data_IF_538413784350
#
_entry.id   IF_538413784350
#
_cell.length_a   1.000
_cell.length_b   1.000
_cell.length_c   1.000
_cell.angle_alpha   90.00
_cell.angle_beta   90.00
_cell.angle_gamma   90.00
#
_symmetry.space_group_name_H-M   'P 1'
#
loop_
_entity.id
_entity.type
_entity.pdbx_description
1 polymer ?
#
# COMPACT_ATOMS: atom_id res chain seq x y z
N UNK A 1 13.46 21.21 -38.52
CA UNK A 1 13.78 20.49 -37.10
C UNK A 1 13.19 19.54 -36.82
N UNK A 2 13.28 18.20 -36.90
CA UNK A 2 12.07 17.24 -35.94
C UNK A 2 13.15 16.78 -34.93
N UNK A 3 12.15 17.06 -33.39
CA UNK A 3 12.54 17.06 -32.08
C UNK A 3 11.75 15.83 -32.02
N UNK A 4 12.19 14.62 -31.52
CA UNK A 4 11.24 13.04 -30.64
C UNK A 4 11.41 13.83 -29.32
N UNK A 5 10.03 13.76 -28.52
CA UNK A 5 10.02 13.78 -27.23
C UNK A 5 10.30 12.30 -26.57
N UNK A 6 11.00 12.68 -25.42
CA UNK A 6 11.19 11.33 -24.65
C UNK A 6 10.04 10.26 -24.53
N UNK A 7 9.96 8.96 -23.85
CA UNK A 7 9.10 8.58 -23.93
C UNK A 7 8.66 9.06 -21.98
N UNK A 8 8.26 8.53 -21.14
CA UNK A 8 7.38 9.07 -19.56
C UNK A 8 8.18 8.30 -19.03
N UNK A 9 9.64 7.66 -18.91
CA UNK A 9 10.57 7.19 -18.10
C UNK A 9 10.55 7.16 -17.23
N UNK A 10 10.37 8.63 -16.88
CA UNK A 10 10.56 9.21 -15.71
C UNK A 10 9.55 9.26 -14.52
N UNK A 11 8.37 9.10 -14.96
CA UNK A 11 6.84 9.08 -14.53
C UNK A 11 6.30 10.31 -14.21
N UNK A 12 5.59 10.44 -12.95
CA UNK A 12 4.85 11.21 -12.33
C UNK A 12 6.32 12.64 -12.05
N UNK A 13 5.94 13.22 -11.93
CA UNK A 13 7.11 14.86 -10.94
C UNK A 13 6.47 15.76 -10.60
N UNK A 14 5.90 15.79 -10.01
CA UNK A 14 5.38 17.20 -9.25
C UNK A 14 5.96 18.18 -8.40
N UNK A 15 7.29 18.11 -8.63
CA UNK A 15 8.23 18.51 -7.25
C UNK A 15 9.44 19.72 -7.76
N UNK A 16 9.69 18.54 -8.96
CA UNK A 16 10.24 19.56 -9.80
C UNK A 16 9.92 21.25 -10.23
N UNK A 17 10.78 22.15 -10.60
CA UNK A 17 9.85 23.59 -11.26
C UNK A 17 9.87 22.92 -12.65
N UNK A 18 8.56 23.41 -12.97
CA UNK A 18 7.66 23.43 -14.54
C UNK A 18 9.14 23.68 -15.40
N UNK A 19 9.72 25.07 -15.39
CA UNK A 19 10.68 25.77 -16.25
C UNK A 19 12.18 24.70 -16.30
N UNK A 20 12.33 24.11 -15.48
CA UNK A 20 13.45 22.93 -15.35
C UNK A 20 13.35 21.63 -15.30
N UNK A 21 12.24 21.42 -15.49
CA UNK A 21 12.23 19.95 -15.16
C UNK A 21 12.26 18.70 -16.68
N UNK A 22 13.29 17.26 -16.32
CA UNK A 22 13.62 16.97 -17.61
C UNK A 22 12.43 16.44 -18.51
N UNK A 23 12.44 16.52 -19.30
CA UNK A 23 11.82 15.77 -20.49
C UNK A 23 10.94 14.60 -19.72
N UNK A 24 11.73 13.39 -19.80
CA UNK A 24 11.58 12.18 -19.14
C UNK A 24 10.63 12.10 -18.27
N UNK A 25 9.94 13.28 -17.44
CA UNK A 25 8.88 13.48 -16.52
C UNK A 25 7.51 13.81 -17.48
N UNK A 26 6.80 13.53 -16.02
CA UNK A 26 5.26 14.44 -16.92
C UNK A 26 4.83 15.06 -15.70
N UNK A 27 4.62 15.70 -15.91
CA UNK A 27 3.51 16.69 -14.42
C UNK A 27 1.92 16.29 -13.72
N UNK A 28 1.80 15.02 -14.77
CA UNK A 28 0.57 14.61 -14.66
C UNK A 28 0.45 13.16 -15.53
N UNK A 29 0.17 12.06 -14.39
CA UNK A 29 0.27 10.85 -15.16
C UNK A 29 -0.88 9.83 -14.69
N UNK A 30 -1.76 9.75 -15.65
CA UNK A 30 -2.93 9.10 -14.69
C UNK A 30 -3.13 8.20 -15.49
N UNK A 31 -3.77 6.89 -14.95
CA UNK A 31 -4.07 5.86 -15.31
C UNK A 31 -2.84 5.22 -16.54
N UNK A 32 -1.60 5.46 -16.70
CA UNK A 32 -0.56 5.44 -17.23
C UNK A 32 0.35 5.07 -16.81
N UNK A 33 1.07 3.60 -16.98
CA UNK A 33 2.14 3.32 -16.54
C UNK A 33 3.36 3.20 -17.36
N UNK A 34 4.72 4.01 -16.64
CA UNK A 34 6.08 3.82 -17.17
C UNK A 34 6.49 2.86 -17.54
N UNK A 35 6.60 1.97 -18.82
CA UNK A 35 7.66 1.03 -18.84
C UNK A 35 8.91 1.71 -19.73
N UNK A 36 9.59 0.35 -19.41
CA UNK A 36 10.96 0.52 -20.52
C UNK A 36 11.07 0.71 -21.52
N UNK A 37 9.53 0.52 -22.90
CA UNK A 37 9.72 0.68 -24.10
C UNK A 37 8.94 2.02 -24.43
N UNK A 38 7.88 2.40 -23.41
CA UNK A 38 7.05 3.50 -23.80
C UNK A 38 5.86 3.67 -22.30
N UNK A 39 4.64 4.18 -22.60
CA UNK A 39 3.75 4.61 -21.72
C UNK A 39 2.63 3.67 -22.19
N UNK A 40 2.15 2.94 -21.11
CA UNK A 40 1.04 1.73 -21.40
C UNK A 40 -0.06 2.05 -20.25
N UNK A 41 -1.29 2.24 -20.62
CA UNK A 41 -2.59 2.68 -19.76
C UNK A 41 -2.81 1.22 -18.83
N UNK A 42 -3.32 1.10 -17.89
CA UNK A 42 -3.71 0.33 -17.09
C UNK A 42 -4.44 -0.97 -17.51
N UNK A 43 -4.19 -1.91 -17.02
CA UNK A 43 -5.27 -2.68 -16.96
C UNK A 43 -6.66 -2.13 -16.28
N UNK A 44 -7.65 -2.87 -16.67
CA UNK A 44 -9.56 -2.54 -15.79
C UNK A 44 -9.35 -2.95 -14.50
N UNK A 45 -11.07 -3.48 -14.09
CA UNK A 45 -11.02 -3.80 -13.25
C UNK A 45 -12.33 -4.69 -13.34
N UNK A 46 -12.73 -5.55 -12.62
CA UNK A 46 -14.18 -6.54 -12.98
C UNK A 46 -14.74 -6.10 -11.62
N UNK A 47 -15.90 -6.19 -11.19
CA UNK A 47 -16.20 -6.11 -9.92
C UNK A 47 -16.36 -7.80 -9.81
N UNK A 48 -16.62 -8.50 -9.41
CA UNK A 48 -16.46 -9.58 -8.71
C UNK A 48 -17.67 -10.36 -7.58
N UNK A 49 -17.91 -9.50 -6.77
CA UNK A 49 -18.66 -9.41 -5.78
C UNK A 49 -19.96 -8.19 -5.45
N UNK A 50 -21.11 -8.03 -5.09
CA UNK A 50 -21.90 -7.21 -5.07
C UNK A 50 -21.72 -6.91 -3.96
N UNK A 51 -21.96 -7.72 -2.68
CA UNK A 51 -21.62 -7.20 -1.23
C UNK A 51 -20.42 -6.47 -0.99
N UNK A 52 -20.30 -5.09 -0.52
CA UNK A 52 -19.44 -4.28 -0.37
C UNK A 52 -18.56 -4.69 1.09
N UNK A 53 -17.33 -4.29 1.15
CA UNK A 53 -16.67 -4.78 2.74
C UNK A 53 -15.53 -3.31 2.99
N UNK A 54 -15.19 -2.69 3.89
CA UNK A 54 -14.05 -1.84 3.88
C UNK A 54 -13.02 -2.75 4.38
N UNK A 55 -12.54 -3.63 4.78
CA UNK A 55 -11.10 -4.18 5.01
C UNK A 55 -11.60 -5.79 4.41
N UNK A 56 -10.95 -5.95 3.24
CA UNK A 56 -10.69 -7.64 2.56
C UNK A 56 -9.30 -7.85 2.96
N UNK A 57 -9.35 -9.14 3.73
CA UNK A 57 -8.06 -10.18 4.12
C UNK A 57 -7.77 -11.67 3.46
N UNK A 58 -6.79 -11.81 2.96
CA UNK A 58 -6.85 -12.90 2.57
C UNK A 58 -6.31 -13.99 3.69
N UNK A 59 -6.61 -15.53 3.40
CA UNK A 59 -6.04 -16.51 3.58
C UNK A 59 -6.04 -17.20 2.62
N UNK A 60 -4.34 -17.21 2.62
CA UNK A 60 -3.77 -17.57 1.13
C UNK A 60 -3.22 -19.10 1.31
N UNK A 61 -3.96 -20.01 1.60
CA UNK A 61 -3.88 -21.20 1.99
C UNK A 61 -3.79 -22.14 0.92
N UNK A 62 -2.69 -22.80 0.02
CA UNK A 62 -3.13 -23.67 -1.71
C UNK A 62 -4.44 -24.64 -0.78
N UNK A 63 -5.07 -24.55 -1.75
CA UNK A 63 -6.44 -25.30 -1.81
C UNK A 63 -7.27 -25.07 -0.50
N UNK A 64 -7.19 -24.39 0.54
CA UNK A 64 -7.87 -23.43 1.22
C UNK A 64 -8.13 -21.95 1.52
N UNK A 65 -8.27 -21.32 0.27
CA UNK A 65 -7.89 -20.06 -0.29
C UNK A 65 -9.59 -19.52 0.29
N UNK A 66 -9.22 -18.36 1.11
CA UNK A 66 -10.88 -17.57 1.36
C UNK A 66 -10.55 -15.85 1.22
N UNK A 67 -11.31 -15.49 1.48
CA UNK A 67 -11.21 -13.95 1.65
C UNK A 67 -12.20 -13.65 3.08
N UNK A 68 -11.91 -12.83 3.77
CA UNK A 68 -12.49 -12.21 5.21
C UNK A 68 -12.84 -10.46 4.62
N UNK A 69 -14.19 -10.61 4.77
CA UNK A 69 -14.98 -9.76 4.22
C UNK A 69 -15.13 -8.88 5.48
N UNK A 70 -14.95 -7.54 5.33
CA UNK A 70 -15.45 -6.53 7.50
C UNK A 70 -16.27 -5.48 6.76
N UNK A 71 -17.37 -5.57 7.45
CA UNK A 71 -18.14 -4.49 7.00
C UNK A 71 -19.48 -4.28 8.10
N UNK A 72 -18.91 -2.57 8.47
CA UNK A 72 -19.65 -2.57 9.79
C UNK A 72 -19.40 -2.97 11.09
N UNK A 73 -20.47 -4.06 11.43
CA UNK A 73 -20.01 -4.80 12.59
C UNK A 73 -19.86 -6.62 12.41
N UNK A 74 -19.91 -6.84 11.05
CA UNK A 74 -19.96 -8.21 10.07
C UNK A 74 -18.53 -8.37 9.83
N UNK A 75 -18.23 -9.75 10.11
CA UNK A 75 -17.37 -10.55 9.19
C UNK A 75 -18.30 -11.80 8.19
N UNK A 76 -17.71 -11.66 6.74
CA UNK A 76 -18.16 -12.30 6.40
C UNK A 76 -17.01 -13.14 6.09
N UNK A 77 -17.06 -14.60 5.43
CA UNK A 77 -16.45 -15.25 5.00
C UNK A 77 -16.52 -15.91 3.59
N UNK A 78 -15.45 -15.79 2.27
CA UNK A 78 -15.77 -16.33 1.06
C UNK A 78 -15.13 -16.92 0.55
N UNK A 79 -15.28 -18.24 -0.02
CA UNK A 79 -14.21 -19.07 -1.19
C UNK A 79 -13.95 -17.77 -2.11
N UNK A 80 -12.91 -18.49 -3.28
CA UNK A 80 -12.46 -18.13 -4.15
C UNK A 80 -13.13 -17.34 -5.12
N UNK A 81 -14.22 -18.19 -5.43
CA UNK A 81 -15.87 -17.77 -6.65
C UNK A 81 -16.61 -17.06 -5.94
N UNK A 82 -16.38 -16.30 -4.51
CA UNK A 82 -17.21 -15.71 -3.80
C UNK A 82 -18.58 -16.04 -3.10
N UNK A 83 -18.58 -17.28 -2.96
CA UNK A 83 -19.63 -18.16 -2.72
C UNK A 83 -19.31 -17.90 -0.55
N UNK A 84 -20.51 -17.50 0.12
CA UNK A 84 -20.48 -17.81 1.59
C UNK A 84 -19.85 -18.77 2.00
N UNK A 85 -18.84 -18.76 2.63
CA UNK A 85 -18.74 -20.23 4.05
C UNK A 85 -18.36 -19.78 5.18
N UNK A 86 -19.66 -20.26 6.08
CA UNK A 86 -20.02 -20.76 6.94
C UNK A 86 -21.37 -19.66 7.47
N UNK A 87 -21.23 -18.82 8.82
CA UNK A 87 -22.10 -18.11 9.17
C UNK A 87 -21.42 -16.46 8.99
N UNK A 88 -22.26 -15.97 8.90
CA UNK A 88 -21.67 -14.19 9.26
C UNK A 88 -21.70 -14.17 10.45
N UNK A 89 -20.31 -13.70 11.43
CA UNK A 89 -19.90 -12.95 12.61
C UNK A 89 -20.72 -11.56 12.42
N UNK A 90 -20.93 -11.29 13.47
CA UNK A 90 -21.95 -9.98 13.75
C UNK A 90 -21.38 -9.18 15.67
N UNK A 91 -21.52 -8.07 15.34
CA UNK A 91 -21.36 -7.56 16.77
C UNK A 91 -20.11 -7.09 17.13
N UNK A 92 -19.11 -7.02 16.26
CA UNK A 92 -17.95 -6.20 16.17
C UNK A 92 -17.81 -4.37 16.43
N UNK A 93 -17.51 -3.62 16.77
CA UNK A 93 -17.50 -2.36 17.39
C UNK A 93 -16.45 -1.37 16.29
N UNK A 94 -16.21 -2.10 14.95
CA UNK A 94 -15.78 -1.62 13.90
C UNK A 94 -15.02 -2.46 12.69
N UNK A 95 -14.52 -1.84 11.63
CA UNK A 95 -14.25 -2.72 10.72
C UNK A 95 -13.23 -2.27 10.07
N UNK A 96 -12.05 -2.25 10.62
CA UNK A 96 -11.08 -1.67 10.80
C UNK A 96 -9.47 -2.82 11.09
N UNK A 97 -10.05 -4.11 10.82
CA UNK A 97 -9.05 -5.16 11.08
C UNK A 97 -7.75 -4.95 10.59
N UNK A 98 -6.74 -5.54 11.24
CA UNK A 98 -5.42 -6.15 10.65
C UNK A 98 -5.12 -7.53 10.67
N UNK A 99 -4.56 -8.04 10.14
CA UNK A 99 -4.21 -9.19 9.67
C UNK A 99 -2.90 -9.91 10.16
N UNK A 100 -2.31 -11.01 10.36
CA UNK A 100 -1.25 -11.71 10.25
C UNK A 100 -1.19 -13.19 10.07
N UNK A 101 -0.76 -13.89 8.83
CA UNK A 101 -0.72 -15.58 9.32
C UNK A 101 -0.03 -16.02 9.99
N UNK A 102 -0.37 -17.27 10.28
CA UNK A 102 0.62 -17.75 11.55
C UNK A 102 0.54 -19.43 11.48
N UNK A 103 1.16 -20.50 11.19
CA UNK A 103 1.24 -21.61 11.86
C UNK A 103 1.89 -21.91 12.87
N UNK A 104 0.73 -23.19 13.46
CA UNK A 104 1.13 -23.52 14.56
C UNK A 104 1.85 -24.90 14.56
N UNK A 105 1.89 -25.71 16.09
CA UNK A 105 3.01 -26.24 15.91
C UNK A 105 2.72 -27.63 15.27
N UNK A 106 1.19 -27.81 15.17
CA UNK A 106 0.60 -29.00 13.95
C UNK A 106 0.80 -28.76 12.46
N UNK A 107 1.23 -27.98 11.84
CA UNK A 107 1.60 -27.15 10.34
C UNK A 107 0.49 -26.56 9.55
N UNK A 108 -1.19 -26.15 10.92
CA UNK A 108 -1.79 -25.67 10.84
C UNK A 108 -1.91 -24.23 10.20
N UNK A 109 -2.18 -23.43 9.30
CA UNK A 109 -2.25 -21.76 8.86
C UNK A 109 -3.48 -21.67 9.44
N UNK A 110 -3.26 -20.41 10.40
CA UNK A 110 -4.50 -19.65 11.03
C UNK A 110 -3.91 -18.05 10.40
N UNK A 111 -5.50 -17.31 10.02
CA UNK A 111 -5.16 -15.61 9.99
C UNK A 111 -5.67 -15.04 11.20
N UNK A 112 -4.94 -14.46 11.89
CA UNK A 112 -5.18 -13.70 13.58
C UNK A 112 -5.45 -12.25 12.39
N UNK A 113 -6.79 -12.07 13.53
CA UNK A 113 -7.31 -10.53 13.15
C UNK A 113 -7.30 -9.85 14.29
N UNK A 114 -6.67 -8.76 14.20
CA UNK A 114 -7.31 -7.47 15.29
C UNK A 114 -7.16 -6.50 14.89
N UNK A 115 -8.38 -5.42 15.98
CA UNK A 115 -8.70 -4.21 15.40
C UNK A 115 -8.53 -2.93 16.39
N UNK A 116 -8.10 -3.10 17.83
CA UNK A 116 -7.86 -2.66 18.82
C UNK A 116 -9.00 -2.30 19.67
N UNK A 117 -9.80 -3.20 19.59
CA UNK A 117 -11.44 -2.69 20.17
C UNK A 117 -12.04 -3.98 20.99
N UNK A 118 -12.20 -4.92 19.92
CA UNK A 118 -12.84 -6.26 19.83
C UNK A 118 -11.70 -7.08 20.47
N UNK A 119 -12.11 -8.60 20.77
CA UNK A 119 -11.36 -9.74 21.05
C UNK A 119 -10.85 -10.30 19.63
N UNK A 120 -9.72 -10.26 19.61
CA UNK A 120 -8.93 -10.65 17.94
C UNK A 120 -9.82 -11.85 17.77
N UNK A 121 -9.92 -11.99 16.26
CA UNK A 121 -10.26 -13.25 15.60
C UNK A 121 -9.64 -14.19 14.83
N UNK A 122 -9.69 -15.33 14.82
CA UNK A 122 -9.06 -16.55 14.46
C UNK A 122 -10.03 -17.10 13.45
N UNK A 123 -8.92 -17.50 11.98
CA UNK A 123 -9.98 -18.04 10.56
C UNK A 123 -8.39 -19.53 10.71
N UNK A 124 -9.38 -20.04 10.58
CA UNK A 124 -8.68 -21.71 9.48
C UNK A 124 -10.51 -22.21 8.84
N UNK A 125 -8.92 -22.50 7.90
CA UNK A 125 -10.62 -23.06 6.57
C UNK A 125 -11.23 -24.32 7.40
N UNK A 126 -10.73 -25.13 8.33
CA UNK A 126 -11.65 -26.31 9.30
C UNK A 126 -12.62 -25.33 10.39
N UNK A 127 -12.12 -24.43 10.98
CA UNK A 127 -12.86 -24.10 12.25
C UNK A 127 -13.66 -22.93 11.91
N UNK A 128 -13.37 -22.17 10.40
CA UNK A 128 -14.36 -21.30 10.37
C UNK A 128 -13.42 -19.94 10.85
N UNK A 129 -14.39 -19.05 11.27
CA UNK A 129 -13.80 -17.44 12.13
C UNK A 129 -14.33 -17.69 13.55
N UNK A 130 -13.67 -18.04 14.45
CA UNK A 130 -13.50 -18.10 16.04
C UNK A 130 -13.12 -16.51 16.58
N UNK A 131 -13.26 -16.37 17.92
CA UNK A 131 -12.21 -15.41 19.02
C UNK A 131 -11.22 -16.55 19.45
N UNK A 132 -10.38 -15.61 19.19
CA UNK A 132 -8.68 -16.12 19.73
C UNK A 132 -8.66 -16.62 21.12
N UNK A 133 -8.17 -17.97 21.10
CA UNK A 133 -7.82 -18.75 22.42
C UNK A 133 -6.79 -18.14 23.05
N UNK A 134 -6.03 -16.82 22.95
CA UNK A 134 -5.19 -16.43 24.06
C UNK A 134 -5.82 -15.75 25.29
N UNK A 135 -5.68 -16.17 26.29
CA UNK A 135 -5.62 -15.15 27.53
C UNK A 135 -5.06 -14.16 27.36
N UNK A 136 -6.25 -12.77 27.49
CA UNK A 136 -5.14 -11.63 27.39
C UNK A 136 -5.87 -10.96 28.92
N UNK A 137 -4.84 -10.30 29.53
CA UNK A 137 -4.87 -9.62 30.75
C UNK A 137 -6.64 -8.38 30.24
N UNK A 138 -6.91 -8.23 31.20
CA UNK A 138 -8.15 -7.30 32.05
C UNK A 138 -7.85 -6.11 30.91
N UNK A 139 -8.69 -5.35 30.07
CA UNK A 139 -8.63 -4.38 29.87
C UNK A 139 -7.97 -3.96 29.03
N UNK A 140 -6.99 -5.28 28.85
CA UNK A 140 -6.19 -5.22 27.40
C UNK A 140 -7.03 -4.97 26.10
N UNK A 141 -6.64 -4.19 25.14
CA UNK A 141 -7.64 -4.36 23.47
C UNK A 141 -6.29 -4.37 22.79
N UNK A 142 -5.90 -6.00 21.87
CA UNK A 142 -5.28 -5.75 20.79
C UNK A 142 -5.20 -5.44 19.48
N UNK A 143 -4.08 -4.84 19.01
CA UNK A 143 -4.42 -4.34 17.12
C UNK A 143 -3.30 -4.79 16.91
N UNK A 144 -2.87 -5.01 15.47
CA UNK A 144 -2.18 -5.10 14.56
C UNK A 144 -1.04 -6.22 14.75
N UNK A 145 -1.71 -7.49 14.51
CA UNK A 145 -1.38 -8.59 14.74
C UNK A 145 0.06 -8.76 13.84
N UNK A 146 1.18 -9.72 14.25
CA UNK A 146 2.15 -9.95 13.52
C UNK A 146 2.91 -11.62 13.98
N UNK A 147 3.18 -11.91 12.68
CA UNK A 147 4.19 -13.47 12.88
C UNK A 147 5.69 -13.19 13.18
N UNK A 148 6.22 -13.29 13.97
CA UNK A 148 7.59 -13.30 13.70
C UNK A 148 8.35 -14.16 14.34
N UNK A 149 9.96 -14.77 13.89
CA UNK A 149 10.67 -16.00 14.71
C UNK A 149 9.58 -16.87 15.07
N UNK A 150 8.26 -17.60 14.18
CA UNK A 150 7.53 -18.65 15.22
C UNK A 150 6.61 -17.82 16.48
N UNK A 151 6.28 -16.91 17.03
CA UNK A 151 5.84 -16.35 17.67
C UNK A 151 4.60 -15.10 17.10
N UNK A 152 3.30 -15.21 17.83
CA UNK A 152 2.49 -14.14 17.08
C UNK A 152 2.50 -12.86 18.06
N UNK A 153 2.35 -11.85 17.72
CA UNK A 153 3.07 -10.79 18.51
C UNK A 153 1.62 -9.13 18.35
N UNK A 154 1.56 -8.54 19.38
CA UNK A 154 0.43 -8.01 19.51
C UNK A 154 0.69 -6.55 19.73
N UNK A 155 0.20 -5.62 18.99
CA UNK A 155 0.37 -4.23 19.73
C UNK A 155 -0.86 -3.94 20.91
N UNK A 156 -0.56 -3.27 22.10
CA UNK A 156 -1.77 -3.91 23.18
C UNK A 156 -1.56 -2.52 24.11
N UNK A 157 -2.49 -1.70 24.63
CA UNK A 157 -2.44 -0.51 25.11
C UNK A 157 -1.65 0.99 24.34
N UNK A 158 -1.16 1.72 24.92
CA UNK A 158 -0.28 2.32 24.28
C UNK A 158 1.75 2.50 24.17
N UNK A 159 1.69 1.21 25.05
CA UNK A 159 3.58 1.41 24.73
C UNK A 159 3.81 -0.20 24.66
N UNK A 160 2.65 -1.46 25.28
CA UNK A 160 3.08 -2.61 24.93
C UNK A 160 2.89 -3.02 23.69
N UNK A 161 3.62 -4.68 23.69
CA UNK A 161 3.61 -5.52 22.86
C UNK A 161 3.37 -6.41 23.75
N UNK A 162 2.65 -7.39 23.35
CA UNK A 162 2.04 -8.84 23.79
C UNK A 162 2.18 -9.92 22.83
N UNK A 163 3.25 -10.92 23.21
CA UNK A 163 3.18 -12.35 22.32
C UNK A 163 2.83 -13.37 23.19
N UNK A 164 2.91 -14.37 22.00
CA UNK A 164 2.33 -15.92 22.87
C UNK A 164 3.89 -16.89 22.82
N UNK A 165 2.86 -18.23 22.94
CA UNK A 165 4.65 -18.67 22.87
C UNK A 165 4.57 -19.14 21.50
N UNK A 166 6.24 -20.38 21.89
CA UNK A 166 6.28 -20.68 19.71
C UNK A 166 5.59 -21.87 19.56
N UNK A 167 5.14 -21.42 18.07
CA UNK A 167 4.08 -22.04 17.58
C UNK A 167 2.48 -22.41 18.30
N UNK A 168 2.36 -21.22 19.44
CA UNK A 168 1.46 -21.29 20.03
C UNK A 168 0.23 -20.35 19.02
N UNK A 169 -0.77 -21.09 19.52
CA UNK A 169 -2.14 -20.18 19.18
C UNK A 169 -3.05 -19.76 20.25
N UNK A 170 -3.05 -20.56 21.57
CA UNK A 170 -3.80 -19.75 22.80
C UNK A 170 -3.01 -19.91 24.27
N UNK A 171 -3.58 -19.60 25.12
CA UNK A 171 -2.06 -19.47 26.56
C UNK A 171 -2.48 -18.20 26.75
N UNK A 172 -1.34 -17.49 27.85
CA UNK A 172 -1.11 -16.65 28.43
C UNK A 172 -0.46 -15.85 27.52
N UNK A 173 -0.47 -14.08 27.25
CA UNK A 173 0.84 -13.76 26.36
C UNK A 173 1.28 -13.06 27.43
N UNK A 174 2.51 -12.88 26.85
CA UNK A 174 3.78 -12.31 27.72
C UNK A 174 3.71 -10.41 27.21
N UNK A 175 4.40 -9.91 28.20
CA UNK A 175 3.83 -8.63 27.77
C UNK A 175 5.18 -7.54 27.98
N UNK A 176 5.79 -7.04 26.87
CA UNK A 176 7.03 -6.47 27.07
C UNK A 176 6.26 -4.81 26.62
N UNK A 177 6.95 -4.09 27.62
CA UNK A 177 7.10 -2.77 27.74
C UNK A 177 8.09 -1.68 26.95
N UNK A 178 7.46 -0.71 25.92
CA UNK A 178 8.14 -0.17 25.46
C UNK A 178 8.13 1.35 25.93
N UNK A 179 7.48 1.78 26.84
CA UNK A 179 7.33 3.25 27.53
C UNK A 179 8.51 3.87 27.58
N UNK A 180 9.23 3.11 28.19
CA UNK A 180 10.80 4.45 28.11
C UNK A 180 12.16 4.26 27.07
N UNK A 181 11.75 4.11 26.21
CA UNK A 181 12.27 4.00 24.82
C UNK A 181 12.25 5.07 24.12
N UNK A 182 10.54 5.21 24.01
CA UNK A 182 10.32 6.46 22.73
C UNK A 182 10.56 7.99 24.04
N UNK A 183 10.42 8.89 23.29
CA UNK A 183 11.00 10.28 23.63
C UNK A 183 10.03 11.35 23.22
N UNK A 184 9.27 11.02 22.15
CA UNK A 184 8.09 12.22 21.66
C UNK A 184 7.01 11.92 22.09
N UNK A 185 6.38 10.97 23.07
CA UNK A 185 5.00 10.64 23.31
C UNK A 185 4.67 9.94 22.21
N UNK A 186 2.97 10.12 22.38
CA UNK A 186 2.31 9.34 21.34
C UNK A 186 1.92 7.80 21.99
N UNK A 187 1.83 6.99 21.15
CA UNK A 187 1.46 5.31 20.89
C UNK A 187 2.16 4.46 19.86
N UNK A 188 2.48 3.29 20.40
CA UNK A 188 2.33 2.46 19.23
C UNK A 188 1.45 2.25 18.28
N UNK A 189 2.08 2.65 17.00
CA UNK A 189 1.21 2.57 15.69
C UNK A 189 0.88 1.02 14.79
N UNK A 190 2.11 0.85 14.85
CA UNK A 190 2.50 -0.34 14.26
C UNK A 190 4.00 -1.14 14.35
N UNK A 191 3.48 -2.66 14.06
CA UNK A 191 4.81 -3.82 14.01
C UNK A 191 4.79 -4.29 13.17
N UNK A 192 5.81 -4.47 12.55
CA UNK A 192 6.01 -5.05 11.40
C UNK A 192 7.76 -5.64 11.60
N UNK A 193 7.48 -7.04 10.47
CA UNK A 193 8.76 -7.69 10.54
C UNK A 193 9.81 -6.67 8.96
N UNK A 194 11.37 -6.86 9.26
CA UNK A 194 12.44 -6.56 8.27
C UNK A 194 13.29 -7.47 7.60
N UNK A 195 12.84 -8.34 7.12
CA UNK A 195 13.82 -8.98 6.52
C UNK A 195 15.10 -8.66 5.76
N UNK A 196 15.98 -8.74 6.10
CA UNK A 196 17.39 -7.82 5.57
C UNK A 196 18.03 -9.65 4.69
N UNK A 197 18.22 -9.73 3.42
CA UNK A 197 19.22 -10.59 2.62
C UNK A 197 20.19 -10.31 2.54
N UNK A 198 20.85 -11.06 3.57
CA UNK A 198 21.91 -10.79 4.06
C UNK A 198 23.44 -11.56 3.43
N UNK A 199 22.93 -12.68 2.52
CA UNK A 199 23.80 -13.16 1.69
C UNK A 199 24.24 -14.51 2.35
N UNK A 200 24.37 -14.41 3.61
CA UNK A 200 24.97 -15.31 4.77
C UNK A 200 23.60 -15.96 6.10
N UNK A 201 22.27 -15.83 5.81
CA UNK A 201 21.32 -16.26 6.70
C UNK A 201 20.45 -14.67 6.56
N UNK A 202 19.06 -14.90 6.92
CA UNK A 202 18.40 -14.34 7.21
C UNK A 202 18.12 -13.84 7.94
N UNK A 203 18.36 -12.61 8.65
CA UNK A 203 18.37 -11.76 9.36
C UNK A 203 16.84 -10.50 9.54
N UNK A 204 16.19 -11.31 9.71
CA UNK A 204 14.75 -11.11 10.61
C UNK A 204 15.07 -9.92 11.22
N UNK A 205 14.19 -8.60 11.39
CA UNK A 205 14.22 -7.69 12.26
C UNK A 205 12.88 -6.98 12.48
N UNK A 206 12.22 -6.98 14.07
CA UNK A 206 11.43 -6.56 14.55
C UNK A 206 11.44 -5.26 14.57
N UNK A 207 10.60 -4.49 14.08
CA UNK A 207 10.25 -3.21 13.79
C UNK A 207 8.93 -2.41 14.53
N UNK A 208 9.25 -1.64 15.67
CA UNK A 208 8.28 -1.06 16.14
C UNK A 208 8.11 0.39 15.75
N UNK A 209 6.91 0.83 15.53
CA UNK A 209 6.60 2.35 14.96
C UNK A 209 5.96 3.14 15.71
N UNK A 210 5.92 4.20 16.39
CA UNK A 210 5.10 4.78 17.26
C UNK A 210 4.40 6.07 16.28
N UNK A 211 3.38 6.88 16.60
CA UNK A 211 2.61 7.68 15.89
C UNK A 211 3.39 9.17 15.64
N UNK A 212 4.54 9.39 16.48
CA UNK A 212 4.96 10.46 16.36
C UNK A 212 6.67 10.79 15.51
N UNK A 213 6.03 9.02 15.31
CA UNK A 213 7.75 8.78 14.02
C UNK A 213 8.57 8.24 14.52
N UNK A 214 8.72 7.61 15.73
CA UNK A 214 10.19 6.64 16.18
C UNK A 214 10.20 5.65 16.07
N UNK A 215 10.75 5.10 15.21
CA UNK A 215 11.08 3.90 14.73
C UNK A 215 12.05 2.89 16.14
N UNK A 216 11.76 1.93 16.28
CA UNK A 216 12.86 1.04 17.30
C UNK A 216 12.70 -0.10 16.29
N UNK A 217 14.54 -0.82 17.06
CA UNK A 217 14.68 -1.67 15.72
C UNK A 217 15.37 -2.90 16.82
N UNK A 218 14.94 -4.22 16.71
CA UNK A 218 15.44 -5.17 17.39
C UNK A 218 15.49 -5.97 16.49
N UNK A 219 17.03 -7.06 17.32
CA UNK A 219 17.35 -8.37 16.07
C UNK A 219 17.21 -9.25 17.20
N UNK A 220 17.28 -10.27 17.30
CA UNK A 220 17.05 -11.68 17.83
C UNK A 220 15.87 -12.44 18.15
N UNK A 221 15.48 -12.83 18.49
CA UNK A 221 14.73 -14.41 18.88
C UNK A 221 13.16 -13.69 19.16
N UNK A 222 12.95 -13.63 20.59
CA UNK A 222 12.24 -13.13 21.45
C UNK A 222 12.39 -11.79 22.53
N UNK A 223 11.90 -11.18 23.16
CA UNK A 223 11.80 -10.11 23.84
C UNK A 223 12.46 -10.91 25.25
N UNK A 224 12.54 -12.03 25.85
CA UNK A 224 12.98 -12.94 27.52
C UNK A 224 14.22 -13.14 26.68
N UNK A 225 14.92 -13.42 25.22
CA UNK A 225 15.48 -14.37 24.98
C UNK A 225 16.99 -13.01 25.12
N UNK A 226 18.07 -13.75 25.42
CA UNK A 226 19.88 -13.29 25.77
C UNK A 226 19.73 -12.41 24.30
N UNK A 227 19.60 -12.78 23.16
CA UNK A 227 19.84 -12.57 21.87
C UNK A 227 19.20 -11.35 21.61
N UNK A 228 18.02 -10.72 22.37
CA UNK A 228 17.12 -9.60 21.75
C UNK A 228 17.99 -8.45 21.93
N UNK A 229 18.52 -7.55 20.93
CA UNK A 229 19.17 -6.40 21.12
C UNK A 229 18.58 -5.40 20.14
N UNK A 230 18.33 -4.32 21.19
CA UNK A 230 17.89 -2.89 20.59
C UNK A 230 18.86 -2.87 19.35
N UNK A 231 18.62 -2.21 18.15
CA UNK A 231 19.84 -1.61 17.25
C UNK A 231 19.70 -0.21 17.07
N UNK A 232 18.70 0.18 17.99
CA UNK A 232 18.35 1.92 18.52
C UNK A 232 17.05 2.21 17.86
N UNK A 233 16.91 3.33 18.12
CA UNK A 233 15.36 4.25 18.00
C UNK A 233 15.76 5.21 16.98
N UNK A 234 14.97 5.63 16.13
CA UNK A 234 15.42 6.24 14.64
C UNK A 234 13.92 7.00 14.69
N UNK A 235 14.32 8.39 13.68
CA UNK A 235 13.07 9.25 13.44
C UNK A 235 12.63 9.47 11.89
N UNK A 236 11.52 9.33 11.97
CA UNK A 236 11.06 9.76 10.61
C UNK A 236 9.88 10.32 10.95
N UNK A 237 9.22 10.81 9.40
CA UNK A 237 7.79 11.96 9.70
C UNK A 237 7.19 10.90 10.22
N UNK A 238 5.59 11.58 10.92
CA UNK A 238 4.62 10.80 11.43
C UNK A 238 4.13 9.77 10.49
N UNK A 239 4.08 8.74 10.20
CA UNK A 239 3.80 7.49 9.75
C UNK A 239 1.82 8.05 9.86
N UNK A 240 1.16 7.83 8.86
CA UNK A 240 -0.28 8.11 8.78
C UNK A 240 -1.44 7.13 9.59
N UNK A 241 -0.99 5.91 9.61
CA UNK A 241 -2.39 5.15 10.04
C UNK A 241 -1.12 3.62 10.62
N UNK A 242 -2.10 2.45 10.80
CA UNK A 242 -1.46 1.12 11.48
C UNK A 242 -1.42 0.43 10.57
N UNK A 243 -2.00 0.37 8.99
CA UNK A 243 -1.16 0.23 7.83
C UNK A 243 -0.02 0.68 7.14
N UNK A 244 0.32 1.64 7.70
CA UNK A 244 1.79 1.99 7.17
C UNK A 244 3.03 1.70 6.85
N UNK A 245 3.34 0.62 6.46
CA UNK A 245 4.28 -0.49 6.52
C UNK A 245 3.74 -1.70 5.04
N UNK A 246 4.60 -1.47 4.69
CA UNK A 246 4.85 -2.67 3.67
C UNK A 246 6.13 -3.21 2.98
N UNK A 247 6.70 -4.71 2.90
CA UNK A 247 7.71 -5.22 2.72
C UNK A 247 7.53 -5.19 0.44
N UNK A 248 8.88 -4.30 0.59
CA UNK A 248 9.23 -4.15 -0.83
C UNK A 248 10.73 -5.07 -1.44
N UNK A 249 10.61 -6.13 -1.73
CA UNK A 249 11.99 -6.68 -1.81
C UNK A 249 12.91 -6.88 -0.38
N UNK A 250 14.02 -6.97 -0.20
CA UNK A 250 14.83 -6.57 1.18
C UNK A 250 14.39 -5.11 2.10
N UNK A 251 13.25 -4.51 1.88
CA UNK A 251 13.16 -2.74 2.43
C UNK A 251 12.03 -3.10 3.14
N UNK A 252 11.85 -1.98 3.77
CA UNK A 252 10.45 -1.75 4.38
C UNK A 252 9.90 -0.34 3.79
N UNK A 253 8.69 -0.24 3.12
CA UNK A 253 8.22 1.23 2.32
C UNK A 253 7.28 1.64 3.62
N UNK A 254 7.59 3.24 4.23
CA UNK A 254 6.67 3.10 5.02
C UNK A 254 5.91 4.77 4.31
N UNK A 255 4.52 4.58 5.02
CA UNK A 255 3.52 5.56 4.63
C UNK A 255 3.74 6.68 5.81
N UNK A 256 4.17 7.94 5.45
CA UNK A 256 4.12 9.32 6.25
C UNK A 256 3.54 10.65 5.79
N UNK A 257 3.17 11.55 6.71
CA UNK A 257 3.02 12.73 6.20
C UNK A 257 3.82 13.77 5.43
N UNK A 258 5.11 13.00 5.17
CA UNK A 258 5.94 14.35 4.25
C UNK A 258 6.06 13.24 3.15
N UNK A 259 5.43 11.74 2.67
CA UNK A 259 5.49 10.65 1.60
C UNK A 259 6.10 10.05 2.18
N UNK A 260 6.63 9.03 0.90
CA UNK A 260 6.57 7.62 1.38
C UNK A 260 8.27 7.14 1.63
N UNK A 261 8.79 6.64 2.66
CA UNK A 261 10.35 6.12 3.02
C UNK A 261 10.96 4.88 3.17
N UNK A 262 11.64 4.45 2.46
CA UNK A 262 11.94 3.10 2.85
C UNK A 262 13.12 3.05 4.41
N UNK A 263 12.87 2.14 5.06
CA UNK A 263 13.39 1.88 6.21
C UNK A 263 14.97 1.88 6.29
N UNK A 264 15.55 1.17 5.14
CA UNK A 264 16.83 1.32 5.01
C UNK A 264 17.65 2.44 5.01
N UNK A 265 17.22 3.51 4.02
CA UNK A 265 17.75 5.22 4.12
C UNK A 265 17.23 5.64 5.60
N UNK A 266 16.44 5.19 6.50
CA UNK A 266 16.39 5.57 8.10
C UNK A 266 17.80 5.51 8.14
N UNK A 267 18.17 4.02 8.56
CA UNK A 267 19.09 3.28 9.12
C UNK A 267 20.48 4.20 8.72
N UNK A 268 20.63 4.85 7.30
CA UNK A 268 21.83 4.80 6.92
C UNK A 268 22.48 6.37 7.35
N UNK A 269 21.29 7.35 7.36
CA UNK A 269 21.83 8.53 7.46
C UNK A 269 20.82 9.13 8.24
N UNK A 270 20.98 9.96 9.85
CA UNK A 270 20.40 10.54 10.45
C UNK A 270 19.86 11.76 10.17
N UNK A 271 19.87 11.58 8.33
CA UNK A 271 19.49 12.92 8.14
C UNK A 271 18.08 12.48 7.57
N UNK A 272 17.47 11.87 7.54
CA UNK A 272 16.56 10.84 6.71
C UNK A 272 15.22 11.72 6.33
N UNK A 273 15.04 13.30 6.72
CA UNK A 273 14.53 13.83 5.84
C UNK A 273 14.42 14.31 4.29
N UNK A 274 15.84 13.44 3.69
CA UNK A 274 15.77 13.67 2.45
C UNK A 274 15.62 13.11 1.54
N UNK A 275 15.65 11.53 1.88
CA UNK A 275 15.50 10.65 0.93
C UNK A 275 14.44 9.69 0.58
N UNK A 276 13.23 10.51 0.75
CA UNK A 276 11.75 9.52 0.77
C UNK A 276 11.91 9.22 -1.20
N UNK A 277 11.30 7.99 -0.75
CA UNK A 277 11.07 7.29 -2.61
C UNK A 277 10.43 8.11 -3.73
N UNK A 278 9.37 8.76 -2.81
CA UNK A 278 8.26 9.77 -3.34
C UNK A 278 8.96 11.28 -3.45
N UNK A 279 9.91 11.82 -3.43
CA UNK A 279 10.79 12.54 -3.86
C UNK A 279 10.26 13.46 -5.01
N UNK A 280 9.86 12.95 -5.95
CA UNK A 280 9.68 13.48 -7.35
C UNK A 280 7.82 13.71 -6.66
N UNK A 281 7.68 13.18 -5.54
CA UNK A 281 5.81 13.39 -5.26
C UNK A 281 5.83 14.04 -4.34
N UNK A 282 6.89 15.54 -4.39
CA UNK A 282 6.94 16.25 -3.05
C UNK A 282 5.41 16.55 -2.80
N UNK A 283 4.67 16.75 -1.46
CA UNK A 283 3.45 17.14 -1.23
C UNK A 283 2.50 16.37 -1.53
N UNK A 284 2.82 15.31 -2.15
CA UNK A 284 1.57 14.18 -2.50
C UNK A 284 1.07 13.76 -1.24
N UNK A 285 1.41 14.15 -0.36
CA UNK A 285 0.74 13.42 0.85
C UNK A 285 -0.54 14.96 1.48
N UNK A 286 0.14 16.00 1.31
CA UNK A 286 0.02 17.35 1.69
C UNK A 286 -1.62 17.24 1.03
N UNK A 287 -2.57 18.40 2.12
CA UNK A 287 -4.40 18.43 2.17
C UNK A 287 -4.87 16.93 1.71
N UNK A 288 -4.69 15.98 2.42
CA UNK A 288 -5.38 14.92 2.36
C UNK A 288 -5.65 14.20 3.75
N UNK A 289 -6.90 13.93 3.76
CA UNK A 289 -7.29 13.20 5.02
C UNK A 289 -6.66 12.33 5.58
N UNK A 290 -5.87 12.61 7.13
CA UNK A 290 -4.92 11.36 7.58
C UNK A 290 -6.25 10.45 8.47
N UNK A 291 -7.12 10.65 8.73
CA UNK A 291 -8.23 10.30 9.43
C UNK A 291 -8.90 9.08 8.74
N UNK A 292 -8.89 9.20 7.94
CA UNK A 292 -9.33 7.92 6.30
C UNK A 292 -8.29 6.82 6.31
N UNK A 293 -8.94 5.84 6.15
CA UNK A 293 -7.78 4.72 6.00
C UNK A 293 -6.84 4.72 4.55
N UNK A 294 -5.73 4.69 5.11
CA UNK A 294 -4.55 4.50 4.08
C UNK A 294 -4.37 2.93 3.82
N UNK A 295 -3.98 2.32 2.86
CA UNK A 295 -2.96 1.30 2.87
C UNK A 295 -1.87 1.59 2.16
N UNK A 296 -1.10 0.44 2.24
CA UNK A 296 0.16 0.58 1.36
C UNK A 296 -0.17 -1.23 0.74
N UNK A 297 0.29 -1.48 -0.50
CA UNK A 297 0.29 -3.01 -0.84
C UNK A 297 1.34 -3.31 -1.86
N UNK A 298 2.49 -4.24 -2.04
CA UNK A 298 3.63 -4.85 -2.83
C UNK A 298 2.56 -5.62 -3.62
N UNK A 299 2.51 -5.85 -5.12
CA UNK A 299 1.57 -6.38 -6.41
C UNK A 299 3.54 -6.83 -6.82
N UNK A 300 3.74 -7.93 -5.98
CA UNK A 300 5.06 -8.74 -7.17
C UNK A 300 4.97 -8.97 -8.72
N UNK A 301 3.84 -9.21 -8.80
CA UNK A 301 3.45 -10.14 -10.13
C UNK A 301 4.08 -8.88 -11.20
N UNK A 302 3.68 -7.80 -10.73
CA UNK A 302 4.35 -6.10 -11.72
C UNK A 302 5.06 -5.74 -11.25
N UNK A 303 5.28 -5.80 -9.94
CA UNK A 303 6.79 -4.95 -9.27
C UNK A 303 5.87 -3.74 -9.22
N UNK A 304 4.39 -3.58 -8.76
CA UNK A 304 3.99 -2.31 -8.08
C UNK A 304 3.93 -1.91 -6.90
N UNK A 305 4.46 -0.88 -6.67
CA UNK A 305 3.78 -0.70 -5.05
C UNK A 305 2.90 0.38 -5.39
N UNK A 306 1.83 -0.27 -4.62
CA UNK A 306 0.84 0.92 -4.59
C UNK A 306 0.04 1.60 -3.24
N UNK A 307 0.44 2.65 -2.87
CA UNK A 307 -0.11 3.33 -2.27
C UNK A 307 -1.64 3.74 -2.29
N UNK A 308 -2.50 3.38 -1.59
CA UNK A 308 -4.10 3.80 -1.17
C UNK A 308 -4.26 4.97 -0.86
N UNK A 309 -4.46 6.45 -0.95
CA UNK A 309 -4.73 7.51 -0.39
C UNK A 309 -6.27 8.02 -0.69
N UNK A 310 -6.36 8.53 0.14
CA UNK A 310 -7.97 9.40 0.14
C UNK A 310 -7.79 10.44 -0.77
N UNK A 311 -8.49 10.74 -2.27
CA UNK A 311 -8.09 11.35 -3.15
C UNK A 311 -8.74 12.94 -2.50
N UNK A 312 -7.70 13.78 -3.39
CA UNK A 312 -8.05 15.08 -3.70
C UNK A 312 -9.16 15.46 -5.13
N UNK A 313 -9.19 14.68 -6.08
CA UNK A 313 -10.38 14.46 -6.99
C UNK A 313 -11.70 14.33 -6.08
N UNK A 314 -12.83 15.14 -6.54
CA UNK A 314 -13.97 15.74 -5.40
C UNK A 314 -14.75 14.56 -6.19
N UNK A 315 -14.30 13.90 -7.52
CA UNK A 315 -15.04 12.63 -8.22
C UNK A 315 -15.04 11.15 -7.71
N UNK A 316 -14.35 11.08 -6.79
CA UNK A 316 -13.52 9.90 -5.94
C UNK A 316 -13.12 9.97 -4.70
N UNK A 317 -13.34 9.18 -4.16
CA UNK A 317 -13.22 8.96 -2.43
C UNK A 317 -11.71 8.84 -2.40
N UNK A 318 -11.27 7.64 -3.04
CA UNK A 318 -10.11 7.12 -3.50
C UNK A 318 -9.28 7.46 -4.34
N UNK A 319 -7.64 7.71 -4.38
CA UNK A 319 -7.08 7.27 -5.48
C UNK A 319 -5.57 6.43 -5.19
N UNK A 320 -4.43 6.00 -6.21
CA UNK A 320 -3.55 5.54 -6.13
C UNK A 320 -2.24 5.67 -6.19
N UNK A 321 -1.49 5.87 -5.39
CA UNK A 321 0.01 6.19 -6.02
C UNK A 321 0.73 5.04 -6.26
N UNK A 322 1.21 4.90 -7.46
CA UNK A 322 2.08 3.54 -8.11
C UNK A 322 3.04 3.89 -8.25
N UNK A 323 4.20 2.86 -7.78
CA UNK A 323 5.32 2.93 -8.36
C UNK A 323 6.04 1.50 -9.11
N UNK A 324 5.84 2.00 -10.18
CA UNK A 324 6.50 1.05 -10.93
C UNK A 324 8.18 0.51 -10.66
N UNK A 325 8.42 -0.47 -9.53
CA UNK A 325 9.78 -0.85 -9.04
C UNK A 325 10.85 -1.07 -9.81
N UNK A 326 10.75 -1.66 -11.67
CA UNK A 326 11.58 -2.10 -12.53
C UNK A 326 11.87 -0.90 -13.08
N UNK A 327 10.73 0.44 -13.24
CA UNK A 327 11.42 1.79 -13.84
C UNK A 327 11.83 2.70 -13.09
N UNK A 328 11.24 2.62 -11.59
CA UNK A 328 11.97 3.21 -10.38
C UNK A 328 10.46 5.17 -11.15
N UNK A 329 9.22 4.62 -11.61
CA UNK A 329 8.73 5.71 -11.95
C UNK A 329 7.03 5.63 -11.44
N UNK A 330 6.80 7.07 -11.07
CA UNK A 330 5.70 6.71 -10.28
C UNK A 330 4.76 6.92 -11.02
N UNK A 331 3.30 7.01 -11.09
CA UNK A 331 2.20 7.20 -11.60
C UNK A 331 0.88 7.77 -10.85
N UNK A 332 -0.38 7.49 -11.44
CA UNK A 332 -1.39 7.93 -10.68
C UNK A 332 -2.22 7.16 -11.03
N UNK A 333 -3.41 6.00 -10.09
CA UNK A 333 -4.45 5.54 -10.14
C UNK A 333 -5.57 5.80 -10.09
N UNK A 334 -6.54 6.35 -10.80
CA UNK A 334 -7.64 7.38 -10.52
C UNK A 334 -9.06 6.46 -11.63
N UNK A 335 -10.12 6.48 -10.76
CA UNK A 335 -11.23 5.31 -10.73
C UNK A 335 -11.54 4.21 -10.29
N UNK A 336 -10.27 3.72 -9.41
CA UNK A 336 -10.44 2.55 -8.49
C UNK A 336 -10.78 2.71 -7.29
N UNK A 337 -12.51 3.34 -7.09
CA UNK A 337 -12.46 3.70 -5.59
C UNK A 337 -12.44 3.36 -4.36
N UNK A 338 -11.32 2.45 -4.31
CA UNK A 338 -11.19 1.68 -2.92
C UNK A 338 -10.73 1.79 -1.47
N UNK A 339 -11.35 1.76 -0.76
CA UNK A 339 -11.31 1.84 0.86
C UNK A 339 -10.41 0.66 1.24
N UNK A 340 -10.60 -0.79 0.91
CA UNK A 340 -9.54 -1.97 1.43
C UNK A 340 -9.02 -2.61 -0.01
N UNK A 341 -7.82 -2.84 0.07
CA UNK A 341 -7.15 -3.54 -0.68
C UNK A 341 -6.62 -5.06 -0.33
N UNK A 342 -6.48 -6.19 -0.85
CA UNK A 342 -5.92 -7.41 -0.77
C UNK A 342 -5.37 -7.62 -1.87
N UNK A 343 -4.13 -8.74 -1.62
CA UNK A 343 -3.66 -9.76 -2.61
C UNK A 343 -3.61 -10.59 -2.28
N UNK A 344 -4.48 -12.22 -3.38
CA UNK A 344 -4.25 -13.03 -2.65
C UNK A 344 -3.76 -14.15 -3.89
N UNK A 345 -2.50 -14.38 -3.94
CA UNK A 345 -1.27 -15.05 -4.86
C UNK A 345 -0.98 -14.06 -5.68
N UNK A 346 -1.24 -14.31 -7.15
CA UNK A 346 -1.37 -13.52 -8.00
C UNK A 346 -2.48 -12.49 -8.51
N UNK A 347 -3.17 -12.44 -7.53
CA UNK A 347 -4.74 -11.46 -8.31
C UNK A 347 -4.54 -10.49 -6.85
N UNK A 348 -4.94 -9.47 -7.66
CA UNK A 348 -5.09 -7.74 -6.21
C UNK A 348 -6.63 -7.72 -6.84
N UNK A 349 -7.25 -7.14 -5.38
CA UNK A 349 -8.82 -7.09 -5.08
C UNK A 349 -8.42 -5.60 -4.10
N UNK A 350 -9.62 -4.88 -4.55
CA UNK A 350 -10.16 -3.98 -3.99
C UNK A 350 -12.06 -3.80 -3.68
N UNK A 351 -12.12 -3.23 -2.47
CA UNK A 351 -13.50 -3.51 -2.01
C UNK A 351 -13.91 -1.75 -2.01
N UNK A 352 -15.26 -1.60 -1.17
CA UNK A 352 -15.59 -0.37 -1.15
C UNK A 352 -17.24 -0.89 -1.02
N UNK A 353 -18.19 0.23 0.08
CA UNK A 353 -19.44 -0.60 -0.29
C UNK A 353 -19.92 -1.09 -1.13
N UNK A 354 -19.64 -0.65 -2.64
CA UNK A 354 -20.56 -1.46 -3.54
C UNK A 354 -20.20 -2.60 -4.03
N UNK A 355 -19.21 -3.36 -3.55
CA UNK A 355 -19.16 -4.42 -3.70
C UNK A 355 -17.64 -4.96 -3.43
N UNK A 356 -17.00 -5.84 -3.98
CA UNK A 356 -15.59 -6.59 -4.06
C UNK A 356 -15.47 -6.65 -5.71
N UNK A 357 -13.70 -5.95 -6.13
CA UNK A 357 -13.53 -5.71 -7.81
C UNK A 357 -12.23 -6.35 -7.43
N UNK A 358 -12.07 -7.03 -8.65
CA UNK A 358 -10.58 -7.86 -9.22
C UNK A 358 -10.16 -6.66 -10.00
N UNK A 359 -8.63 -5.92 -9.38
CA UNK A 359 -7.59 -5.18 -10.23
C UNK A 359 -7.05 -5.60 -10.89
N UNK A 360 -6.36 -5.01 -12.19
CA UNK A 360 -5.52 -5.37 -12.88
C UNK A 360 -6.27 -6.70 -13.92
N UNK A 361 -7.25 -6.39 -14.08
CA UNK A 361 -8.08 -7.17 -15.15
C UNK A 361 -8.85 -6.55 -16.26
N UNK A 362 -8.82 -7.08 -17.57
CA UNK A 362 -9.12 -6.59 -18.70
C UNK A 362 -9.12 -5.51 -19.41
N UNK A 363 -9.91 -4.69 -20.08
CA UNK A 363 -9.73 -3.15 -20.60
C UNK A 363 -10.46 -2.22 -20.57
N UNK A 364 -11.58 -2.61 -19.49
CA UNK A 364 -12.37 -1.85 -18.76
C UNK A 364 -12.66 -1.47 -17.33
N UNK A 365 -12.63 -0.48 -16.97
CA UNK A 365 -12.93 -0.09 -15.88
C UNK A 365 -14.50 -1.09 -15.36
N UNK A 366 -15.36 -1.78 -14.76
CA UNK A 366 -16.35 -2.89 -14.78
C UNK A 366 -17.50 -2.40 -16.05
N UNK A 367 -17.18 -2.74 -17.13
CA UNK A 367 -17.47 -2.43 -18.32
C UNK A 367 -17.57 -0.83 -18.99
N UNK A 368 -17.02 0.02 -18.05
CA UNK A 368 -17.00 1.31 -18.50
C UNK A 368 -15.12 1.62 -19.23
N UNK A 369 -15.45 2.64 -19.65
CA UNK A 369 -14.16 3.36 -20.30
C UNK A 369 -13.19 3.89 -18.99
N UNK A 370 -11.56 3.89 -19.36
CA UNK A 370 -10.66 4.01 -18.51
C UNK A 370 -10.15 5.49 -19.03
N UNK A 371 -10.35 6.43 -18.33
CA UNK A 371 -10.01 7.73 -18.67
C UNK A 371 -8.39 7.77 -18.23
N UNK A 372 -7.52 8.09 -19.17
CA UNK A 372 -6.08 8.45 -19.16
C UNK A 372 -5.84 9.77 -19.45
N UNK A 373 -4.85 10.06 -18.64
CA UNK A 373 -3.62 11.68 -19.24
C UNK A 373 -2.53 11.45 -18.87
N UNK A 374 -1.84 11.87 -19.87
CA UNK A 374 -0.43 12.49 -19.72
C UNK A 374 -0.10 13.63 -20.03
N UNK A 375 0.37 14.04 -19.04
CA UNK A 375 0.90 15.38 -19.76
C UNK A 375 2.53 15.84 -19.40
N UNK A 376 3.14 15.76 -20.38
CA UNK A 376 4.79 15.73 -20.47
C UNK A 376 4.83 17.40 -19.89
N UNK A 377 6.36 17.35 -19.31
CA UNK A 377 7.63 18.22 -19.24
C UNK A 377 7.38 19.36 -20.30
N UNK A 378 7.16 20.80 -19.57
CA UNK A 378 7.14 21.48 -21.02
C UNK A 378 8.63 21.47 -20.95
N UNK A 379 9.18 21.84 -22.57
CA UNK A 379 10.61 21.27 -23.33
C UNK A 379 10.50 22.78 -24.39
N UNK A 380 11.51 23.70 -23.95
CA UNK A 380 12.50 24.61 -24.51
C UNK A 380 12.71 23.66 -26.26
N UNK A 381 12.88 22.79 -26.21
CA UNK A 381 13.81 22.41 -27.68
C UNK A 381 14.65 23.08 -28.00
N UNK A 382 15.74 22.85 -26.60
CA UNK A 382 17.16 23.12 -26.59
C UNK A 382 17.49 24.93 -27.01
N UNK A 383 16.08 25.77 -26.73
CA UNK A 383 16.85 27.47 -27.25
C UNK A 383 15.46 27.73 -26.67
N UNK A 384 16.08 28.67 -25.80
CA UNK A 384 14.38 29.89 -25.72
C UNK A 384 14.00 30.74 -26.19
N UNK A 385 14.43 30.79 -27.43
CA UNK A 385 13.72 31.72 -28.38
C UNK A 385 12.22 31.24 -29.41
N UNK A 386 11.73 32.22 -29.70
CA UNK A 386 10.40 32.15 -30.24
C UNK A 386 10.18 30.97 -31.13
N UNK A 387 9.30 30.21 -31.33
CA UNK A 387 9.21 29.05 -32.05
C UNK A 387 7.55 28.68 -32.46
N UNK A 388 7.76 28.22 -33.93
CA UNK A 388 6.78 27.90 -34.57
C UNK A 388 6.69 26.72 -34.67
N UNK A 389 5.54 25.67 -33.75
CA UNK A 389 5.48 24.51 -34.12
C UNK A 389 4.38 24.14 -35.20
N UNK A 390 4.78 23.76 -36.28
CA UNK A 390 4.39 23.11 -37.68
C UNK A 390 3.16 21.74 -37.51
N UNK A 391 3.92 20.84 -36.35
CA UNK A 391 3.80 19.38 -36.32
C UNK A 391 4.10 18.64 -35.05
N UNK A 392 2.47 18.11 -34.97
CA UNK A 392 2.89 17.15 -33.31
C UNK A 392 2.62 16.17 -34.10
N UNK A 393 2.94 14.48 -34.20
CA UNK A 393 2.69 13.43 -34.48
C UNK A 393 3.11 12.23 -33.24
N UNK A 394 2.14 12.36 -32.74
CA UNK A 394 1.82 10.92 -31.32
C UNK A 394 1.86 9.84 -32.27
N UNK A 395 2.37 8.88 -31.53
CA UNK A 395 2.27 7.43 -31.96
C UNK A 395 2.14 6.64 -31.02
N UNK A 396 0.97 5.92 -31.34
CA UNK A 396 0.02 5.20 -30.49
C UNK A 396 0.08 3.43 -31.19
N UNK A 397 -0.21 2.26 -30.20
CA UNK A 397 -0.55 1.44 -30.52
C UNK A 397 -2.09 1.05 -29.62
N UNK A 398 -2.87 0.71 -30.90
CA UNK A 398 -4.05 0.57 -29.65
C UNK A 398 -4.54 -1.08 -30.57
N UNK A 399 -5.44 -2.16 -30.21
CA UNK A 399 -6.19 -3.04 -30.61
C UNK A 399 -7.38 -2.99 -31.20
N UNK A 400 -8.08 -1.45 -31.02
CA UNK A 400 -9.00 -1.29 -31.21
C UNK A 400 -9.07 0.33 -31.71
N UNK A 401 -9.99 0.61 -32.03
CA UNK A 401 -10.37 2.15 -32.60
C UNK A 401 -10.86 2.95 -31.21
N UNK A 402 -9.67 3.85 -30.93
CA UNK A 402 -10.12 4.82 -29.66
C UNK A 402 -9.91 6.18 -30.59
N UNK A 403 -10.49 6.98 -29.07
CA UNK A 403 -10.61 8.31 -29.72
C UNK A 403 -9.63 9.01 -28.53
N UNK A 404 -8.98 9.65 -29.36
CA UNK A 404 -7.69 10.30 -28.69
C UNK A 404 -7.49 11.72 -28.59
N UNK A 405 -7.73 12.69 -27.66
CA UNK A 405 -7.78 13.66 -27.53
C UNK A 405 -6.52 14.65 -27.08
N UNK A 406 -5.95 16.08 -27.90
CA UNK A 406 -5.03 16.54 -27.94
C UNK A 406 -4.75 17.85 -27.10
N UNK A 407 -3.99 17.81 -26.51
CA UNK A 407 -3.72 19.70 -25.88
C UNK A 407 -2.11 20.33 -25.79
N UNK A 408 -2.22 21.37 -26.51
CA UNK A 408 -0.34 21.81 -26.66
C UNK A 408 -0.72 23.01 -25.40
N UNK A 409 -0.31 22.65 -24.78
CA UNK A 409 0.11 24.01 -23.61
C UNK A 409 1.20 25.01 -23.69
N UNK A 410 1.12 25.99 -23.49
CA UNK A 410 2.38 27.15 -24.21
C UNK A 410 2.40 27.94 -22.54
N UNK A 411 3.62 28.69 -22.21
CA UNK A 411 4.06 29.48 -21.54
C UNK A 411 3.06 29.38 -20.64
N UNK A 412 3.15 28.04 -19.50
CA UNK A 412 1.93 27.29 -18.39
C UNK A 412 0.78 26.90 -18.62
N UNK A 413 0.37 27.89 -19.87
CA UNK A 413 -0.72 27.53 -19.90
C UNK A 413 -1.88 27.34 -20.61
N UNK A 414 -2.81 26.38 -20.67
CA UNK A 414 -3.62 25.37 -21.11
C UNK A 414 -4.10 25.71 -22.25
N UNK A 415 -4.06 25.00 -23.24
CA UNK A 415 -4.73 25.11 -24.98
C UNK A 415 -5.86 24.56 -24.55
N UNK A 416 -6.18 24.73 -26.25
CA UNK A 416 -7.61 24.39 -26.64
C UNK A 416 -7.57 22.68 -26.64
N UNK A 417 -8.15 21.84 -26.39
CA UNK A 417 -8.69 20.63 -26.48
C UNK A 417 -9.30 20.27 -28.20
N UNK A 418 -8.35 19.38 -29.32
CA UNK A 418 -8.41 18.74 -30.18
C UNK A 418 -8.53 17.99 -30.23
N UNK A 419 -9.11 17.07 -31.02
CA UNK A 419 -9.67 15.22 -31.26
C UNK A 419 -8.64 15.21 -32.72
N UNK A 420 -7.74 13.98 -32.48
CA UNK A 420 -7.21 13.24 -33.48
C UNK A 420 -7.89 13.11 -34.38
N UNK A 421 -8.12 12.97 -35.68
CA UNK A 421 -8.53 12.44 -36.23
C UNK A 421 -8.30 10.59 -36.34
N UNK A 422 -9.31 10.04 -36.77
CA UNK A 422 -9.75 8.15 -36.90
C UNK A 422 -7.98 8.07 -37.61
N UNK A 423 -7.41 6.96 -36.83
CA UNK A 423 -6.64 6.57 -37.72
C UNK A 423 -6.56 5.40 -38.67
#
# INVERSE_FOLDING_TARGET
MITNLPTSVGGLNISDPLDNMDPAYCIQMDNVIAEENGDKVRSGFIKVHEAGCNTLIPHAVYGEEAFIACMDDGITIYDVDFNVVGAEKTGFANDDWVHAPFTDGAGAVHTFLANGVNIPQEYTHTDGLQDSSFTIPDGVMLDSPLSYKNRLYFVGGAWDIYYGGVQSISGALTKFSMGSFFKKGGKILSITNWTQDAGSGVDDLFVIISTEGEVMIYQGSNPDADDWKSLGVFTIPRPITKRCCEMVGADVAVITESGYYPLSRVLSDQRANRTAISSKLNGITNGRDYTKRWDIKYFTKNGWLIVNAPSTIGRYAYEQHVLNTNTNAWCRFVGMDGVGWCILFDRIFFCNGNGIFEANRGTTDDGGYITYQIQKAYNTFGTPLKKQLMRVIPRFYSLKNEYFYKRINIDFKEGNRSVLPEL
#
